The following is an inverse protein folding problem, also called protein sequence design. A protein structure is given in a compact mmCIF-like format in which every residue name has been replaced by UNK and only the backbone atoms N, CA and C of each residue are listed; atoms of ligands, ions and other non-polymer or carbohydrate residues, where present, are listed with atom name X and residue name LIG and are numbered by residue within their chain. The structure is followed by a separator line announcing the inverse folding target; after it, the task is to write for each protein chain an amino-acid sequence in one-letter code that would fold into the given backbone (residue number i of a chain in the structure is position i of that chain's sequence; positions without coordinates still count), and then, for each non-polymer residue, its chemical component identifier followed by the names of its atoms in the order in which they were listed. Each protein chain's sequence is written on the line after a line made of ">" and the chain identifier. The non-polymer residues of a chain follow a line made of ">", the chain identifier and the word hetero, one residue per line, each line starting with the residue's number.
data_IF_508100547357
#
_entry.id   IF_508100547357
#
_cell.length_a   1.000
_cell.length_b   1.000
_cell.length_c   1.000
_cell.angle_alpha   90.00
_cell.angle_beta   90.00
_cell.angle_gamma   90.00
#
_symmetry.space_group_name_H-M   'P 1'
#
loop_
_entity.id
_entity.type
_entity.pdbx_description
1 polymer ?
#
# COMPACT_ATOMS: atom_id res chain seq x y z
N UNK A 1 -7.83 -10.54 10.79
CA UNK A 1 -7.44 -9.77 9.37
C UNK A 1 -6.55 -11.02 8.61
N UNK A 2 -6.64 -10.91 7.73
CA UNK A 2 -5.12 -11.30 6.70
C UNK A 2 -3.62 -10.15 6.98
N UNK A 3 -2.11 -10.32 6.76
CA UNK A 3 -1.76 -9.63 7.05
C UNK A 3 -1.38 -9.40 5.65
N UNK A 4 -1.46 -9.94 4.99
CA UNK A 4 -1.29 -9.65 3.12
C UNK A 4 -2.24 -9.50 2.49
N UNK A 5 -2.94 -7.91 2.30
CA UNK A 5 -3.49 -7.66 1.18
C UNK A 5 -2.92 -7.88 -0.35
N UNK A 6 -4.53 -8.52 -1.62
CA UNK A 6 -4.08 -7.57 -2.75
C UNK A 6 -3.85 -6.20 -2.74
N UNK A 7 -3.57 -5.40 -4.09
CA UNK A 7 -3.62 -4.07 -4.46
C UNK A 7 -5.45 -3.58 -4.50
N UNK A 8 -6.01 -4.60 -4.81
CA UNK A 8 -7.73 -4.82 -4.83
C UNK A 8 -8.37 -4.73 -3.48
N UNK A 9 -8.01 -5.39 -2.64
CA UNK A 9 -8.49 -5.60 -1.43
C UNK A 9 -7.39 -3.91 -0.90
N UNK A 10 -6.79 -3.71 -1.26
CA UNK A 10 -5.85 -2.63 -0.50
C UNK A 10 -7.13 -0.93 -0.54
N UNK A 11 -7.30 -0.86 -2.06
CA UNK A 11 -7.62 -0.04 -2.66
C UNK A 11 -9.07 0.25 -1.78
N UNK A 12 -10.07 -1.01 -1.68
CA UNK A 12 -11.08 -1.54 -1.39
C UNK A 12 -11.21 -0.73 0.35
N UNK A 13 -10.28 -1.19 0.98
CA UNK A 13 -10.27 -1.05 2.79
C UNK A 13 -9.49 0.69 3.26
N UNK A 14 -8.54 1.12 1.91
CA UNK A 14 -8.31 2.57 2.22
C UNK A 14 -8.56 3.81 1.66
N UNK A 15 -9.63 3.37 1.01
CA UNK A 15 -10.56 4.25 -0.18
C UNK A 15 -9.44 5.23 -1.12
N UNK A 16 -7.70 4.32 -1.43
CA UNK A 16 -7.17 5.00 -2.32
C UNK A 16 -7.35 3.97 -3.36
N UNK A 17 -7.38 4.73 -4.62
CA UNK A 17 -7.14 3.86 -6.10
C UNK A 17 -6.39 3.22 -6.33
N UNK A 18 -6.73 2.47 -7.13
CA UNK A 18 -5.68 0.80 -7.07
C UNK A 18 -4.43 0.77 -8.15
N UNK A 19 -4.87 2.43 -9.03
CA UNK A 19 -3.93 2.86 -10.07
C UNK A 19 -2.77 3.08 -8.80
N UNK A 20 -3.20 4.63 -8.29
CA UNK A 20 -2.66 5.16 -7.24
C UNK A 20 -1.83 4.46 -6.20
N UNK A 21 -2.15 3.14 -5.61
CA UNK A 21 -1.41 2.20 -5.07
C UNK A 21 -0.38 1.55 -5.33
N UNK A 22 -0.57 0.84 -7.09
CA UNK A 22 0.52 0.76 -7.92
C UNK A 22 1.18 1.33 -8.29
N UNK A 23 1.20 2.85 -8.65
CA UNK A 23 2.04 4.06 -8.93
C UNK A 23 2.82 4.40 -7.05
N UNK A 24 2.58 4.13 -6.28
CA UNK A 24 3.21 4.00 -5.49
C UNK A 24 3.93 2.67 -4.77
N UNK A 25 3.70 1.89 -4.64
CA UNK A 25 4.56 0.25 -4.99
C UNK A 25 5.80 0.45 -6.03
N UNK A 26 5.57 1.28 -6.93
CA UNK A 26 6.85 1.82 -8.04
C UNK A 26 7.38 2.97 -7.92
N UNK A 27 6.88 3.80 -7.27
CA UNK A 27 8.07 5.01 -7.16
C UNK A 27 8.40 5.51 -5.72
N UNK A 28 7.84 4.78 -4.61
CA UNK A 28 7.56 5.02 -3.40
C UNK A 28 8.38 4.05 -2.53
N UNK A 29 9.79 4.16 -2.37
CA UNK A 29 10.53 2.98 -1.84
C UNK A 29 10.06 2.75 -0.28
N UNK A 30 9.99 3.71 0.74
CA UNK A 30 8.79 3.14 1.73
C UNK A 30 7.67 2.68 1.49
N UNK A 31 6.54 2.62 0.84
CA UNK A 31 5.28 2.19 0.77
C UNK A 31 5.41 0.61 0.83
N UNK A 32 4.90 0.11 1.69
CA UNK A 32 5.27 -1.44 2.29
C UNK A 32 4.03 -2.52 1.59
N UNK A 33 5.22 -2.88 0.42
CA UNK A 33 4.81 -3.68 0.06
C UNK A 33 5.92 -5.09 -0.20
N UNK A 34 5.17 -5.75 -0.62
CA UNK A 34 6.34 -7.36 -0.57
C UNK A 34 6.01 -8.09 -2.41
N UNK A 35 6.65 -8.41 -2.61
CA UNK A 35 6.33 -9.19 -4.27
C UNK A 35 6.60 -10.30 -3.38
N UNK A 36 5.58 -11.36 -3.96
CA UNK A 36 5.30 -13.07 -3.77
C UNK A 36 6.03 -13.60 -5.37
N UNK A 37 6.73 -14.21 -5.39
CA UNK A 37 7.44 -14.51 -6.75
C UNK A 37 7.78 -13.48 -7.91
N UNK A 38 7.64 -13.45 -9.06
CA UNK A 38 8.20 -12.84 -10.01
C UNK A 38 6.89 -11.63 -10.40
N UNK A 39 5.89 -11.59 -9.88
CA UNK A 39 4.90 -10.27 -10.59
C UNK A 39 3.55 -10.23 -9.51
N UNK A 40 3.14 -11.18 -8.51
CA UNK A 40 2.61 -10.55 -7.35
C UNK A 40 2.72 -9.72 -6.19
N UNK A 41 2.30 -8.75 -6.25
CA UNK A 41 2.51 -7.51 -5.25
C UNK A 41 1.27 -7.97 -3.74
N UNK A 42 1.93 -7.61 -2.63
CA UNK A 42 0.90 -7.90 -1.64
C UNK A 42 1.22 -6.76 -0.60
N UNK A 43 0.62 -6.32 -0.12
CA UNK A 43 0.77 -5.40 1.01
C UNK A 43 0.67 -5.66 2.48
N UNK A 44 1.60 -5.33 3.02
CA UNK A 44 1.48 -5.91 4.46
C UNK A 44 0.37 -4.50 5.03
N UNK A 45 -0.74 -5.27 5.06
CA UNK A 45 -2.04 -3.82 5.59
C UNK A 45 -1.32 -3.15 7.35
N UNK A 46 -0.99 -3.70 8.18
CA UNK A 46 -0.29 -3.46 9.71
C UNK A 46 0.30 -2.17 8.92
N UNK A 47 1.72 -2.76 8.13
CA UNK A 47 2.34 -1.50 7.61
C UNK A 47 2.05 -0.68 6.95
N UNK A 48 1.07 -0.97 5.90
CA UNK A 48 0.51 0.17 5.07
C UNK A 48 -0.45 1.23 6.12
N UNK A 49 -1.02 0.38 7.20
CA UNK A 49 -2.07 1.86 8.03
C UNK A 49 -1.12 2.55 8.47
N UNK A 50 0.00 2.31 9.38
CA UNK A 50 0.96 3.29 9.72
C UNK A 50 1.76 3.70 9.03
N UNK A 51 2.07 3.41 8.05
CA UNK A 51 2.25 4.57 6.95
C UNK A 51 1.85 5.02 6.64
N UNK A 52 0.16 5.31 5.94
CA UNK A 52 -1.07 6.00 5.71
C UNK A 52 -0.84 6.94 7.16
N UNK A 53 -1.04 6.76 8.53
CA UNK A 53 -0.88 7.56 9.62
C UNK A 53 0.45 8.40 9.68
N UNK A 54 1.20 8.46 9.06
CA UNK A 54 2.57 8.64 9.17
C UNK A 54 2.43 9.83 7.97
N UNK A 55 2.63 9.39 6.67
CA UNK A 55 2.31 10.52 5.32
C UNK A 55 1.08 11.60 5.92
N UNK A 56 -0.03 10.73 6.75
CA UNK A 56 -0.91 11.87 6.62
C UNK A 56 -0.72 13.34 7.58
N UNK A 57 0.20 12.71 8.99
CA UNK A 57 0.78 13.42 10.09
C UNK A 57 1.80 14.43 9.02
N UNK A 58 2.50 14.14 8.18
CA UNK A 58 3.81 14.73 7.06
C UNK A 58 2.92 15.70 6.41
N UNK A 59 1.78 15.80 6.21
CA UNK A 59 1.36 16.52 5.09
C UNK A 59 1.06 15.74 3.53
N UNK A 60 1.83 14.94 3.41
CA UNK A 60 2.34 14.47 2.14
C UNK A 60 1.18 14.03 1.21
N UNK A 61 1.47 14.68 -0.06
CA UNK A 61 1.13 14.64 -1.24
C UNK A 61 1.01 12.80 -1.75
N UNK A 62 -0.65 11.84 -2.05
CA UNK A 62 -0.45 11.19 -2.58
C UNK A 62 -0.97 10.30 -4.04
#
# INVERSE_FOLDING_TARGET
>A
MKLLNSIKTTAQLSGLGEHTIRKLVRTDPTFPHIKVGETVVKINYKAFSEWLEQVSKEGRSL
#
